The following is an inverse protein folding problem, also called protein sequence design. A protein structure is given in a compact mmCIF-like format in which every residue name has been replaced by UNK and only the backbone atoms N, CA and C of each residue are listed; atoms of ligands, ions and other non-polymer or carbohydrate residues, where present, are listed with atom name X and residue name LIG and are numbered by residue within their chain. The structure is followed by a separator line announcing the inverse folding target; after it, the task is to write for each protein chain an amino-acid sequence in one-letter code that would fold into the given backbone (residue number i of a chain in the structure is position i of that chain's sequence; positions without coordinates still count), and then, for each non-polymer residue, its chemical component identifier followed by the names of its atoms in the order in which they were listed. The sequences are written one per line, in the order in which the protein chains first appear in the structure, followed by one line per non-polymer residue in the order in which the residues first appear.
data_IF_338910181921
#
_entry.id   IF_338910181921
#
_cell.length_a   1.000
_cell.length_b   1.000
_cell.length_c   1.000
_cell.angle_alpha   90.00
_cell.angle_beta   90.00
_cell.angle_gamma   90.00
#
_symmetry.space_group_name_H-M   'P 1'
#
loop_
_entity.id
_entity.type
_entity.pdbx_description
1 polymer ?
#
# COMPACT_ATOMS: atom_id res chain seq x y z
N UNK A 1 -11.10 10.67 -17.01
CA UNK A 1 -10.48 9.78 -16.21
C UNK A 1 -10.27 10.47 -14.95
N UNK A 2 -9.47 11.26 -14.50
CA UNK A 2 -9.22 11.85 -13.43
C UNK A 2 -10.91 12.37 -12.56
N UNK A 3 -11.66 13.19 -13.58
CA UNK A 3 -12.88 13.79 -13.03
C UNK A 3 -13.73 12.53 -12.38
N UNK A 4 -13.69 11.04 -13.37
CA UNK A 4 -14.43 9.97 -12.61
C UNK A 4 -13.65 9.37 -11.39
N UNK A 5 -12.06 9.74 -11.18
CA UNK A 5 -11.62 9.39 -10.03
C UNK A 5 -12.07 9.65 -8.96
N UNK A 6 -11.76 11.31 -8.71
CA UNK A 6 -12.51 12.50 -8.28
C UNK A 6 -13.61 11.90 -7.05
N UNK A 7 -14.82 11.64 -8.03
CA UNK A 7 -16.18 11.03 -7.42
C UNK A 7 -16.23 9.95 -7.34
N UNK A 8 -15.09 9.19 -7.35
CA UNK A 8 -15.39 7.64 -7.24
C UNK A 8 -14.48 7.54 -5.86
N UNK A 9 -13.77 8.07 -5.70
CA UNK A 9 -12.78 8.15 -4.29
C UNK A 9 -12.66 9.12 -3.42
N UNK A 10 -13.80 10.48 -3.60
CA UNK A 10 -14.10 11.33 -2.92
C UNK A 10 -13.03 12.04 -2.29
N UNK A 11 -11.87 12.53 -3.05
CA UNK A 11 -11.14 13.58 -3.04
C UNK A 11 -11.46 14.77 -3.19
N UNK A 12 -10.80 15.93 -2.63
CA UNK A 12 -10.92 17.08 -3.19
C UNK A 12 -9.73 17.23 -3.93
N UNK A 13 -10.08 18.52 -4.62
CA UNK A 13 -9.14 19.10 -5.67
C UNK A 13 -7.36 19.01 -5.27
N UNK A 14 -7.11 19.67 -4.17
CA UNK A 14 -5.74 19.33 -3.65
C UNK A 14 -5.62 17.58 -3.31
N UNK A 15 -6.45 17.01 -3.06
CA UNK A 15 -5.96 15.78 -3.08
C UNK A 15 -5.69 14.54 -4.57
N UNK A 16 -6.21 15.19 -5.30
CA UNK A 16 -6.53 15.01 -6.89
C UNK A 16 -4.92 15.68 -7.64
N UNK A 17 -4.50 16.85 -7.19
CA UNK A 17 -3.26 17.60 -7.46
C UNK A 17 -2.18 16.40 -6.53
N UNK A 18 -2.48 16.41 -5.48
CA UNK A 18 -1.36 15.24 -4.48
C UNK A 18 -0.88 13.62 -5.42
N UNK A 19 -2.25 13.24 -5.56
CA UNK A 19 -2.05 11.63 -6.75
C UNK A 19 -0.93 12.24 -7.76
N UNK A 20 -1.71 13.08 -8.70
CA UNK A 20 -1.20 13.08 -9.59
C UNK A 20 0.50 13.63 -9.80
N UNK A 21 1.01 14.27 -8.55
CA UNK A 21 2.63 15.03 -8.26
C UNK A 21 2.96 13.65 -7.80
N UNK A 22 2.36 12.79 -6.58
CA UNK A 22 3.16 11.48 -6.02
C UNK A 22 3.17 10.58 -7.23
N UNK A 23 2.20 9.94 -8.25
CA UNK A 23 2.84 9.38 -9.41
C UNK A 23 3.47 9.79 -10.03
N UNK A 24 3.79 10.87 -10.60
CA UNK A 24 5.01 11.60 -11.64
C UNK A 24 6.34 11.62 -10.50
N UNK A 25 6.59 11.88 -9.30
CA UNK A 25 7.96 11.66 -8.47
C UNK A 25 7.87 10.00 -8.41
N UNK A 26 6.71 9.30 -8.26
CA UNK A 26 7.25 7.53 -8.09
C UNK A 26 7.80 7.38 -9.37
N UNK A 27 7.09 7.50 -10.30
CA UNK A 27 7.37 7.09 -11.71
C UNK A 27 9.22 7.93 -11.46
N UNK A 28 9.76 9.10 -11.47
CA UNK A 28 10.99 9.39 -12.02
C UNK A 28 11.92 8.67 -11.00
N UNK A 29 11.07 8.65 -9.60
CA UNK A 29 11.85 8.16 -8.48
C UNK A 29 12.93 6.37 -8.94
N UNK A 30 11.51 5.34 -9.51
CA UNK A 30 11.97 4.31 -9.85
C UNK A 30 12.77 4.72 -11.26
N UNK A 31 12.23 5.18 -12.01
CA UNK A 31 13.18 5.85 -13.42
C UNK A 31 14.80 6.02 -13.01
N UNK A 32 14.94 6.51 -12.04
CA UNK A 32 16.74 6.74 -11.29
C UNK A 32 16.94 5.57 -10.73
N UNK A 33 16.17 5.08 -10.36
CA UNK A 33 16.48 3.65 -9.81
C UNK A 33 16.89 2.66 -10.37
N UNK A 34 16.09 2.52 -12.07
CA UNK A 34 16.88 1.59 -12.73
C UNK A 34 17.95 2.60 -13.23
N UNK A 35 17.77 3.57 -13.93
CA UNK A 35 19.28 4.29 -14.75
C UNK A 35 20.95 3.98 -13.76
N UNK A 36 20.36 4.18 -12.19
CA UNK A 36 21.55 3.64 -10.92
C UNK A 36 21.84 1.93 -11.34
N UNK A 37 20.76 1.14 -11.84
CA UNK A 37 21.27 -0.49 -12.07
C UNK A 37 21.88 -0.31 -13.11
N UNK A 38 21.62 0.46 -14.14
CA UNK A 38 22.36 0.15 -15.71
C UNK A 38 23.93 0.73 -15.48
N UNK A 39 23.84 2.12 -14.40
CA UNK A 39 25.03 2.23 -14.32
C UNK A 39 26.10 1.79 -13.38
N UNK A 40 25.99 0.63 -12.92
CA UNK A 40 26.24 -0.21 -11.92
C UNK A 40 26.60 -1.68 -13.08
N UNK A 41 25.85 -1.85 -13.84
CA UNK A 41 25.84 -2.84 -14.55
C UNK A 41 27.09 -2.50 -15.24
N UNK A 42 27.30 -1.09 -15.95
CA UNK A 42 28.12 -0.47 -16.73
C UNK A 42 29.74 -0.85 -16.06
N UNK A 43 29.68 -0.32 -15.07
CA UNK A 43 30.69 -0.37 -13.96
C UNK A 43 31.40 -1.89 -13.90
N UNK A 44 30.58 -2.88 -13.99
CA UNK A 44 30.71 -4.38 -13.54
C UNK A 44 31.38 -4.38 -15.22
N UNK A 45 31.16 -4.17 -16.26
CA UNK A 45 31.30 -4.38 -17.61
C UNK A 45 32.86 -4.03 -18.01
N UNK A 46 33.09 -2.44 -17.57
CA UNK A 46 34.38 -2.10 -17.40
C UNK A 46 35.62 -3.32 -16.58
N UNK A 47 35.11 -3.62 -15.19
CA UNK A 47 36.03 -4.72 -14.03
C UNK A 47 35.97 -6.10 -15.41
N UNK A 48 35.20 -6.16 -15.66
CA UNK A 48 34.90 -7.76 -16.48
C UNK A 48 36.27 -7.48 -17.99
N UNK A 49 35.69 -6.40 -18.77
CA UNK A 49 36.99 -5.96 -19.97
C UNK A 49 38.01 -6.21 -19.61
N UNK A 50 38.36 -5.37 -17.93
CA UNK A 50 39.87 -5.56 -17.42
C UNK A 50 40.47 -6.86 -17.31
N UNK A 51 39.64 -7.89 -16.71
CA UNK A 51 40.07 -9.17 -16.51
C UNK A 51 40.13 -9.81 -17.44
N UNK A 52 39.27 -9.76 -18.56
CA UNK A 52 39.10 -10.60 -19.79
C UNK A 52 40.36 -10.38 -20.65
N UNK A 53 40.93 -9.26 -21.03
CA UNK A 53 41.81 -8.57 -21.96
C UNK A 53 42.96 -7.38 -21.38
N UNK A 54 42.99 -7.58 -20.24
CA UNK A 54 43.91 -6.30 -19.39
C UNK A 54 43.48 -5.19 -19.61
N UNK A 55 42.73 -4.74 -20.51
CA UNK A 55 42.13 -3.24 -20.59
C UNK A 55 43.05 -2.50 -19.26
N UNK A 56 43.12 -0.87 -19.18
CA UNK A 56 43.13 -0.57 -17.80
C UNK A 56 41.95 -0.67 -16.88
N UNK A 57 42.21 -0.20 -15.83
CA UNK A 57 41.17 -0.72 -15.13
C UNK A 57 40.33 0.66 -14.98
N UNK A 58 38.78 0.75 -14.74
CA UNK A 58 38.31 1.91 -14.73
C UNK A 58 38.33 3.01 -13.72
N UNK A 59 38.53 4.26 -14.46
CA UNK A 59 39.01 5.42 -13.19
C UNK A 59 38.15 5.21 -11.81
N UNK A 60 38.75 5.43 -10.72
CA UNK A 60 37.51 5.35 -9.76
C UNK A 60 36.74 6.73 -9.27
N UNK A 61 37.46 8.16 -10.02
CA UNK A 61 36.83 9.66 -9.98
C UNK A 61 35.68 9.60 -10.72
N UNK A 62 35.56 9.12 -12.38
CA UNK A 62 34.23 9.44 -12.18
C UNK A 62 32.99 8.36 -11.87
N UNK A 63 33.32 7.17 -11.12
CA UNK A 63 32.75 6.03 -10.30
C UNK A 63 31.43 6.84 -9.64
N UNK A 64 32.87 7.12 -8.27
CA UNK A 64 32.35 7.88 -7.32
C UNK A 64 31.83 8.86 -7.44
N UNK A 65 32.30 9.89 -8.53
CA UNK A 65 31.60 11.05 -8.70
C UNK A 65 30.04 10.87 -9.31
N UNK A 66 29.91 9.52 -10.47
CA UNK A 66 28.36 9.55 -10.91
C UNK A 66 27.77 8.84 -9.45
N UNK A 67 28.33 8.10 -8.99
CA UNK A 67 27.46 7.55 -7.45
C UNK A 67 27.08 9.04 -6.80
N UNK A 68 27.53 9.76 -6.51
CA UNK A 68 27.48 10.86 -5.55
C UNK A 68 26.33 11.77 -6.30
N UNK A 69 26.02 11.93 -7.61
CA UNK A 69 25.59 12.14 -8.46
C UNK A 69 23.90 11.48 -8.32
N UNK A 70 24.03 10.23 -8.24
CA UNK A 70 22.92 9.30 -8.34
C UNK A 70 22.08 9.20 -6.94
N UNK A 71 22.92 9.17 -5.69
CA UNK A 71 22.26 9.40 -4.51
C UNK A 71 21.95 10.65 -4.53
N UNK A 72 22.29 12.03 -4.71
CA UNK A 72 21.67 13.33 -4.83
C UNK A 72 20.34 13.57 -5.83
N UNK A 73 20.38 12.94 -6.88
CA UNK A 73 19.36 12.78 -7.67
C UNK A 73 18.09 11.88 -7.01
N UNK A 74 18.39 10.68 -6.05
CA UNK A 74 17.30 9.58 -5.40
C UNK A 74 17.00 10.32 -4.80
N UNK A 75 17.78 11.23 -3.49
CA UNK A 75 17.57 11.50 -2.13
C UNK A 75 16.68 12.66 -2.24
N UNK A 76 16.74 13.52 -3.86
CA UNK A 76 16.06 15.19 -3.85
C UNK A 76 14.44 14.33 -4.40
N UNK A 77 14.71 13.19 -5.65
CA UNK A 77 13.43 12.51 -5.80
C UNK A 77 12.53 11.67 -4.58
N UNK A 78 13.20 11.04 -4.03
CA UNK A 78 12.10 10.83 -2.82
C UNK A 78 11.89 11.54 -2.02
N UNK A 79 12.72 12.33 -1.63
CA UNK A 79 11.84 13.69 -0.74
C UNK A 79 10.52 14.41 -1.01
N UNK A 80 10.60 14.44 -2.39
CA UNK A 80 9.66 15.04 -3.28
C UNK A 80 8.15 13.93 -3.21
N UNK A 81 8.89 12.60 -3.36
CA UNK A 81 8.03 11.29 -3.57
C UNK A 81 7.14 11.22 -2.13
N UNK A 82 8.09 11.25 -0.73
CA UNK A 82 7.40 11.48 0.05
C UNK A 82 6.25 12.12 0.54
N UNK A 83 6.92 13.23 0.61
CA UNK A 83 6.30 14.44 0.55
C UNK A 83 4.61 14.82 0.10
N UNK A 84 4.51 14.20 -1.51
CA UNK A 84 3.54 14.30 -2.41
C UNK A 84 2.78 12.98 -1.98
N UNK A 85 3.40 11.84 -1.26
CA UNK A 85 2.18 10.63 -1.35
C UNK A 85 2.03 10.32 0.04
N UNK A 86 2.71 11.03 0.69
CA UNK A 86 2.27 10.79 2.62
C UNK A 86 1.86 12.23 2.85
N UNK A 87 2.73 12.79 2.98
CA UNK A 87 2.06 13.83 3.89
C UNK A 87 0.85 14.67 3.38
N UNK A 88 0.33 15.01 2.12
CA UNK A 88 -0.86 15.42 1.52
C UNK A 88 -1.85 14.52 1.76
N UNK A 89 -2.07 13.21 1.68
CA UNK A 89 -2.95 12.12 2.26
C UNK A 89 -3.78 11.98 3.51
N UNK A 90 -2.13 12.05 4.22
CA UNK A 90 -2.21 12.31 5.75
C UNK A 90 -3.27 13.54 6.26
N UNK A 91 -3.20 14.47 5.63
CA UNK A 91 -3.82 15.87 5.65
C UNK A 91 -5.29 16.14 5.12
N UNK A 92 -5.45 15.16 3.86
CA UNK A 92 -6.67 15.12 3.21
C UNK A 92 -7.51 14.04 4.45
N UNK A 93 -7.38 13.11 5.05
CA UNK A 93 -7.73 12.38 5.43
C UNK A 93 -8.02 12.50 6.72
N UNK A 94 -7.51 13.49 7.30
CA UNK A 94 -7.61 14.18 8.56
C UNK A 94 -8.48 15.48 8.77
N UNK A 95 -8.63 15.96 7.32
CA UNK A 95 -9.82 16.61 6.92
C UNK A 95 -11.13 16.13 7.10
N UNK A 96 -10.95 14.79 6.16
CA UNK A 96 -12.12 13.66 6.12
C UNK A 96 -12.76 13.32 7.13
N UNK A 97 -11.89 13.00 8.05
CA UNK A 97 -12.34 12.59 9.83
C UNK A 97 -12.80 13.70 10.16
N UNK A 98 -12.58 15.02 10.05
CA UNK A 98 -13.35 16.17 10.55
C UNK A 98 -14.85 16.70 9.93
N UNK A 99 -14.82 16.26 8.96
CA UNK A 99 -16.28 17.02 8.09
C UNK A 99 -16.82 15.56 8.21
N UNK A 100 -16.78 14.49 8.33
CA UNK A 100 -17.40 13.03 8.85
C UNK A 100 -18.50 13.67 10.55
N UNK A 101 -17.21 14.09 11.75
CA UNK A 101 -17.45 14.28 12.35
C UNK A 101 -18.44 15.55 12.65
N UNK A 102 -18.81 16.36 11.93
CA UNK A 102 -19.31 17.86 11.34
C UNK A 102 -20.44 17.52 10.79
N UNK A 103 -20.35 16.72 10.17
CA UNK A 103 -21.77 15.93 9.90
C UNK A 103 -22.34 15.44 10.95
N UNK A 104 -21.97 14.28 11.48
CA UNK A 104 -22.44 13.58 12.40
C UNK A 104 -22.96 14.36 13.95
N UNK A 105 -22.57 15.43 13.92
CA UNK A 105 -22.70 16.65 15.24
C UNK A 105 -23.98 16.94 14.13
N UNK A 106 -24.50 17.26 13.19
CA UNK A 106 -26.00 17.68 12.88
C UNK A 106 -27.02 17.13 12.27
N UNK A 107 -26.70 15.59 13.10
CA UNK A 107 -27.70 14.67 13.03
C UNK A 107 -28.69 14.55 14.01
N UNK A 108 -29.87 14.24 13.81
CA UNK A 108 -30.54 14.38 15.04
C UNK A 108 -30.56 13.44 16.29
N UNK A 109 -30.93 13.48 17.55
CA UNK A 109 -30.93 12.40 18.45
C UNK A 109 -31.23 10.87 17.99
N UNK A 110 -32.30 10.87 17.37
CA UNK A 110 -33.00 9.92 16.89
C UNK A 110 -32.30 8.89 16.13
N UNK A 111 -30.89 9.41 15.16
CA UNK A 111 -30.37 8.60 14.45
C UNK A 111 -29.23 7.99 15.27
N UNK A 112 -28.83 8.56 16.30
CA UNK A 112 -28.01 7.82 17.42
C UNK A 112 -28.38 6.73 18.12
N UNK A 113 -29.83 6.82 18.02
CA UNK A 113 -30.54 5.85 18.69
C UNK A 113 -30.85 4.66 17.48
N UNK A 114 -30.94 4.54 16.95
CA UNK A 114 -30.64 3.52 15.86
C UNK A 114 -29.26 2.82 15.12
N UNK A 115 -28.66 3.72 15.66
CA UNK A 115 -26.96 2.72 14.89
C UNK A 115 -25.89 2.81 16.08
N UNK A 116 -25.25 1.87 16.04
CA UNK A 116 -24.46 1.46 17.05
C UNK A 116 -23.29 2.76 17.01
N UNK A 117 -22.73 3.36 18.29
CA UNK A 117 -22.09 4.02 18.20
C UNK A 117 -20.82 3.56 17.93
N UNK A 118 -20.67 1.72 17.59
CA UNK A 118 -19.27 1.53 17.64
C UNK A 118 -18.96 1.65 16.03
N UNK A 119 -20.36 0.98 15.43
CA UNK A 119 -20.15 1.30 13.72
C UNK A 119 -19.79 2.37 13.15
N UNK A 120 -20.35 3.31 13.60
CA UNK A 120 -19.87 4.97 13.25
C UNK A 120 -18.88 5.31 14.00
N UNK A 121 -18.14 5.07 14.86
CA UNK A 121 -16.65 5.24 15.46
C UNK A 121 -15.47 4.24 14.08
N UNK A 122 -15.97 2.78 13.97
CA UNK A 122 -14.98 2.21 12.92
C UNK A 122 -15.38 3.15 11.90
N UNK A 123 -16.34 3.55 11.12
CA UNK A 123 -16.27 4.15 10.08
C UNK A 123 -15.39 5.29 10.07
N UNK A 124 -15.13 5.91 10.76
CA UNK A 124 -14.79 7.24 11.18
C UNK A 124 -13.61 7.25 11.25
N UNK A 125 -12.93 6.41 12.26
CA UNK A 125 -11.57 5.66 12.41
C UNK A 125 -11.20 4.88 11.37
N UNK A 126 -11.53 3.21 11.32
CA UNK A 126 -11.49 2.64 10.36
C UNK A 126 -11.54 2.56 9.03
N UNK A 127 -12.38 2.80 8.75
CA UNK A 127 -12.97 3.08 7.19
C UNK A 127 -11.90 4.40 6.14
N UNK A 128 -11.70 5.14 6.80
CA UNK A 128 -10.91 6.19 6.76
C UNK A 128 -9.57 6.04 7.19
N UNK A 129 -9.04 5.42 7.86
CA UNK A 129 -7.41 4.41 8.20
C UNK A 129 -6.89 3.38 6.64
N UNK A 130 -8.07 2.72 6.32
CA UNK A 130 -7.92 1.88 5.62
C UNK A 130 -8.06 2.66 4.11
N UNK A 131 -8.64 3.78 3.92
CA UNK A 131 -8.33 4.83 3.11
C UNK A 131 -7.24 5.02 2.65
N UNK A 132 -6.65 5.86 3.76
CA UNK A 132 -5.21 6.56 4.33
C UNK A 132 -3.85 5.74 3.94
N UNK A 133 -4.47 4.24 3.81
CA UNK A 133 -3.14 3.21 4.16
C UNK A 133 -3.31 3.02 2.19
N UNK A 134 -4.10 3.04 1.49
CA UNK A 134 -4.68 2.62 0.14
C UNK A 134 -4.31 3.69 -0.81
N UNK A 135 -4.46 5.29 -0.40
CA UNK A 135 -3.99 6.13 -1.16
C UNK A 135 -2.19 6.58 -0.79
N UNK A 136 -2.08 6.74 0.10
CA UNK A 136 -0.60 7.02 0.51
C UNK A 136 0.13 5.60 -0.12
N UNK A 137 0.06 4.34 0.08
CA UNK A 137 1.00 3.05 -0.21
C UNK A 137 1.10 2.59 -1.32
N UNK A 138 -0.59 2.12 -1.80
CA UNK A 138 -1.08 1.33 -3.52
C UNK A 138 -0.85 2.05 -3.83
N UNK A 139 -1.55 3.49 -3.88
CA UNK A 139 -1.88 4.15 -5.77
C UNK A 139 -0.94 4.89 -6.35
N UNK A 140 -0.01 5.60 -5.46
CA UNK A 140 0.89 6.25 -6.41
C UNK A 140 2.33 5.30 -6.86
N UNK A 141 2.25 4.20 -5.63
CA UNK A 141 3.23 3.16 -6.00
C UNK A 141 3.14 2.55 -7.58
N UNK A 142 1.35 1.91 -7.50
CA UNK A 142 1.42 0.76 -8.23
C UNK A 142 1.49 1.69 -9.91
N UNK A 143 0.60 3.06 -9.32
CA UNK A 143 0.69 3.88 -11.27
C UNK A 143 1.60 4.26 -11.40
N UNK A 144 2.67 4.59 -10.38
CA UNK A 144 4.03 5.26 -10.63
C UNK A 144 4.68 4.07 -11.31
N UNK A 145 5.05 2.97 -10.82
CA UNK A 145 5.41 1.55 -11.42
C UNK A 145 4.87 1.24 -12.87
N UNK A 146 3.93 1.55 -12.83
CA UNK A 146 3.20 0.79 -14.10
C UNK A 146 4.05 1.49 -15.37
N UNK A 147 3.85 2.82 -15.17
CA UNK A 147 3.86 4.13 -15.96
C UNK A 147 5.63 4.15 -16.12
N UNK A 148 6.56 3.62 -15.29
CA UNK A 148 7.78 3.52 -15.29
C UNK A 148 8.47 2.15 -16.06
N UNK A 149 7.58 1.37 -15.71
CA UNK A 149 7.61 -0.38 -16.29
C UNK A 149 7.38 -0.40 -18.10
N UNK A 150 6.29 0.61 -18.09
CA UNK A 150 6.22 1.03 -19.44
C UNK A 150 6.67 1.93 -20.46
N UNK A 151 7.29 2.65 -19.99
CA UNK A 151 8.53 3.73 -20.25
C UNK A 151 9.87 2.94 -20.57
N UNK A 152 10.25 1.55 -19.65
CA UNK A 152 11.41 1.15 -19.74
C UNK A 152 11.55 -0.02 -20.87
N UNK A 153 10.10 -0.59 -20.82
CA UNK A 153 9.63 -1.58 -22.29
C UNK A 153 9.46 -0.85 -23.50
N UNK A 154 9.04 0.52 -23.48
CA UNK A 154 9.52 0.98 -24.52
C UNK A 154 10.63 1.59 -25.22
N UNK A 155 11.50 1.88 -24.25
CA UNK A 155 12.77 2.41 -24.05
C UNK A 155 13.66 1.12 -24.77
N UNK A 156 13.92 -0.49 -23.90
CA UNK A 156 14.18 -1.33 -24.37
C UNK A 156 13.49 -2.19 -25.99
N UNK A 157 12.27 -1.53 -26.19
CA UNK A 157 12.20 -2.10 -27.57
C UNK A 157 13.27 -1.54 -28.71
N UNK A 158 13.48 -0.26 -28.75
CA UNK A 158 13.98 0.41 -29.42
C UNK A 158 15.86 -0.17 -29.48
N UNK A 159 16.45 -0.76 -28.41
CA UNK A 159 17.58 -0.89 -28.15
C UNK A 159 17.84 -2.88 -28.57
N UNK A 160 16.75 -3.59 -28.50
CA UNK A 160 16.59 -5.21 -28.76
C UNK A 160 15.56 -5.40 -28.22
N UNK A 161 14.44 -5.65 -29.10
CA UNK A 161 12.55 -5.90 -28.83
C UNK A 161 12.61 -7.07 -28.37
N UNK A 162 13.18 -8.16 -28.89
CA UNK A 162 13.50 -9.70 -28.37
C UNK A 162 13.97 -10.21 -26.89
N UNK A 163 15.05 -9.54 -26.51
CA UNK A 163 15.48 -8.91 -25.47
C UNK A 163 14.51 -8.12 -24.04
N UNK A 164 13.14 -7.13 -25.14
CA UNK A 164 12.45 -6.50 -24.00
C UNK A 164 10.97 -7.44 -24.04
N UNK A 165 10.91 -8.50 -25.19
CA UNK A 165 9.73 -9.37 -24.67
C UNK A 165 10.02 -10.65 -24.00
N UNK A 166 11.07 -10.57 -23.82
CA UNK A 166 11.73 -12.12 -22.99
C UNK A 166 11.93 -11.73 -21.74
N UNK A 167 12.42 -10.21 -21.56
CA UNK A 167 11.99 -9.59 -20.07
C UNK A 167 10.94 -9.56 -19.46
N UNK A 168 9.81 -8.90 -20.49
CA UNK A 168 8.42 -8.49 -19.79
C UNK A 168 7.64 -9.16 -20.07
N UNK A 169 8.02 -10.55 -20.44
CA UNK A 169 6.35 -11.57 -20.83
C UNK A 169 5.48 -11.92 -19.56
N UNK A 170 6.98 -12.29 -17.80
CA UNK A 170 6.22 -12.31 -16.80
C UNK A 170 5.07 -10.83 -15.96
N UNK A 171 5.39 -9.90 -16.83
CA UNK A 171 4.04 -8.66 -16.43
C UNK A 171 2.21 -8.98 -17.16
N UNK A 172 2.17 -10.05 -18.21
CA UNK A 172 1.39 -10.29 -18.14
C UNK A 172 0.93 -11.02 -17.65
N UNK A 173 1.25 -12.28 -17.65
CA UNK A 173 1.58 -13.45 -16.90
C UNK A 173 0.83 -13.12 -15.35
N UNK A 174 1.65 -12.63 -14.52
CA UNK A 174 1.60 -11.86 -13.21
C UNK A 174 -0.12 -11.01 -12.94
N UNK A 175 -0.15 -10.24 -14.27
CA UNK A 175 -1.29 -10.11 -14.20
C UNK A 175 -2.81 -10.69 -14.34
N UNK A 176 -2.66 -12.12 -15.32
CA UNK A 176 -3.09 -13.01 -15.68
C UNK A 176 -3.83 -13.66 -14.07
N UNK A 177 -2.39 -13.95 -13.17
CA UNK A 177 -2.79 -14.46 -12.29
C UNK A 177 -3.24 -13.94 -11.05
N UNK A 178 -2.96 -12.44 -10.89
CA UNK A 178 -4.18 -11.87 -10.24
C UNK A 178 -5.52 -11.51 -10.41
N UNK A 179 -5.59 -11.57 -11.78
CA UNK A 179 -7.29 -11.59 -12.33
C UNK A 179 -7.96 -12.42 -11.52
N UNK A 180 -7.04 -13.89 -12.09
CA UNK A 180 -7.90 -15.38 -11.91
C UNK A 180 -7.76 -15.52 -10.35
N UNK A 181 -7.00 -15.29 -9.70
CA UNK A 181 -6.83 -15.28 -7.94
C UNK A 181 -8.33 -14.29 -7.39
N UNK A 182 -8.30 -13.32 -7.91
CA UNK A 182 -9.25 -12.40 -7.09
C UNK A 182 -10.57 -12.89 -6.85
N UNK A 183 -10.98 -13.48 -7.74
CA UNK A 183 -12.69 -14.04 -7.61
C UNK A 183 -12.58 -14.93 -6.12
N UNK A 184 -11.70 -16.14 -6.08
CA UNK A 184 -11.54 -16.96 -5.30
C UNK A 184 -11.16 -16.81 -3.70
N UNK A 185 -10.28 -15.28 -4.05
CA UNK A 185 -9.92 -14.42 -2.74
C UNK A 185 -10.98 -13.73 -2.01
N UNK A 186 -11.68 -13.30 -2.68
CA UNK A 186 -12.82 -12.29 -2.24
C UNK A 186 -13.72 -12.81 -0.95
N UNK A 187 -14.16 -14.42 -1.21
CA UNK A 187 -14.64 -15.19 0.30
C UNK A 187 -13.80 -14.97 1.32
N UNK A 188 -12.69 -15.42 1.22
CA UNK A 188 -11.67 -15.68 2.25
C UNK A 188 -11.74 -14.31 3.17
N UNK A 189 -11.36 -13.29 2.23
CA UNK A 189 -11.11 -11.42 2.96
C UNK A 189 -12.33 -11.34 3.89
N UNK A 190 -13.63 -11.51 3.05
CA UNK A 190 -14.73 -11.54 3.93
C UNK A 190 -14.35 -12.28 5.16
N UNK A 191 -14.28 -13.51 5.19
CA UNK A 191 -14.24 -14.40 6.23
C UNK A 191 -13.64 -14.22 7.45
N UNK A 192 -12.22 -13.65 7.19
CA UNK A 192 -11.26 -12.83 8.15
C UNK A 192 -11.99 -11.96 8.72
N UNK A 193 -12.77 -10.92 7.76
CA UNK A 193 -13.30 -9.80 8.29
C UNK A 193 -14.06 -10.08 8.96
N UNK A 194 -15.21 -11.20 8.99
CA UNK A 194 -16.32 -11.06 9.58
C UNK A 194 -15.97 -11.66 10.91
N UNK A 195 -14.56 -12.63 11.45
CA UNK A 195 -14.33 -13.15 12.54
C UNK A 195 -13.19 -12.14 13.37
N UNK A 196 -12.70 -11.07 12.81
CA UNK A 196 -11.85 -9.43 13.21
C UNK A 196 -13.44 -8.83 13.80
N UNK A 197 -14.63 -8.73 13.58
CA UNK A 197 -15.59 -7.92 13.73
C UNK A 197 -16.36 -8.75 14.97
N UNK A 198 -16.26 -10.22 15.16
CA UNK A 198 -16.88 -11.00 16.30
C UNK A 198 -15.71 -10.60 17.69
N UNK A 199 -14.37 -10.71 17.30
CA UNK A 199 -13.48 -9.74 18.49
C UNK A 199 -13.79 -8.96 18.92
N UNK A 200 -13.77 -8.30 18.03
CA UNK A 200 -14.08 -6.48 18.64
C UNK A 200 -15.73 -6.66 19.21
N UNK A 201 -16.66 -7.24 19.50
CA UNK A 201 -17.86 -7.33 19.53
C UNK A 201 -17.67 -7.85 21.05
N UNK A 202 -16.59 -9.42 21.03
CA UNK A 202 -16.65 -9.72 22.23
C UNK A 202 -15.71 -8.90 23.03
N UNK A 203 -14.36 -8.16 22.86
CA UNK A 203 -13.91 -7.29 23.63
C UNK A 203 -14.60 -6.66 24.28
N UNK A 204 -15.52 -5.75 23.28
CA UNK A 204 -16.49 -4.50 23.84
C UNK A 204 -17.44 -4.94 24.87
N UNK A 205 -18.11 -6.17 24.49
CA UNK A 205 -18.76 -6.68 25.37
C UNK A 205 -18.06 -7.29 26.93
N UNK A 206 -17.16 -7.70 26.91
CA UNK A 206 -16.15 -8.03 28.08
C UNK A 206 -15.83 -6.63 28.98
N UNK A 207 -15.63 -5.61 28.26
CA UNK A 207 -15.20 -4.51 28.31
C UNK A 207 -16.38 -3.68 29.39
N UNK A 208 -17.81 -3.58 28.83
CA UNK A 208 -19.11 -2.96 29.42
C UNK A 208 -19.36 -3.92 30.38
N UNK A 209 -19.47 -5.22 30.40
CA UNK A 209 -19.82 -5.89 31.41
C UNK A 209 -18.57 -6.17 32.40
N UNK A 210 -17.71 -5.51 32.74
CA UNK A 210 -16.00 -5.88 33.61
C UNK A 210 -16.57 -5.99 34.80
N UNK A 211 -17.25 -5.01 35.61
CA UNK A 211 -18.37 -4.96 36.65
C UNK A 211 -19.21 -5.73 37.05
N UNK A 212 -19.83 -6.81 36.41
CA UNK A 212 -20.59 -7.77 36.74
C UNK A 212 -20.22 -8.89 36.57
N UNK A 213 -18.73 -8.93 35.54
CA UNK A 213 -18.26 -10.20 35.51
C UNK A 213 -17.03 -10.24 37.11
N UNK A 214 -16.92 -8.98 37.42
CA UNK A 214 -15.82 -9.21 38.73
C UNK A 214 -16.79 -9.39 39.88
N UNK A 215 -17.75 -8.71 39.91
CA UNK A 215 -18.99 -9.26 40.95
C UNK A 215 -18.98 -9.99 40.99
N UNK A 216 -19.19 -10.72 40.06
CA UNK A 216 -19.85 -12.76 40.10
C UNK A 216 -18.88 -13.77 40.18
N UNK A 217 -17.68 -12.97 40.12
CA UNK A 217 -16.28 -13.61 39.97
C UNK A 217 -15.90 -15.07 38.95
N UNK A 218 -16.58 -14.38 38.13
CA UNK A 218 -16.41 -15.31 36.56
C UNK A 218 -15.43 -14.33 35.16
N UNK A 219 -14.62 -14.18 35.66
CA UNK A 219 -13.42 -13.85 35.13
C UNK A 219 -12.92 -14.73 34.29
N UNK A 220 -12.75 -16.22 34.83
CA UNK A 220 -11.89 -16.88 34.00
C UNK A 220 -12.72 -17.82 32.79
N UNK A 221 -14.72 -17.52 32.77
CA UNK A 221 -15.22 -18.21 32.10
C UNK A 221 -15.45 -17.34 30.75
N UNK A 222 -14.92 -15.91 30.98
CA UNK A 222 -15.66 -14.68 30.08
C UNK A 222 -13.77 -14.73 29.47
N UNK A 223 -12.71 -14.49 30.15
CA UNK A 223 -11.81 -14.68 29.06
C UNK A 223 -11.50 -15.74 28.44
N UNK A 224 -11.76 -17.12 28.85
CA UNK A 224 -12.17 -18.64 27.79
C UNK A 224 -12.80 -18.33 26.84
N UNK A 225 -13.94 -17.80 26.90
CA UNK A 225 -14.90 -17.84 25.77
C UNK A 225 -14.12 -16.68 24.79
N UNK A 226 -13.28 -15.58 25.25
CA UNK A 226 -13.07 -14.49 24.48
C UNK A 226 -11.73 -15.00 23.94
N UNK A 227 -10.91 -16.08 24.50
CA UNK A 227 -9.71 -16.95 23.81
C UNK A 227 -10.14 -17.71 22.81
N UNK A 228 -11.35 -17.93 23.04
CA UNK A 228 -11.80 -19.26 21.61
C UNK A 228 -12.26 -18.17 20.89
N UNK A 229 -12.65 -17.05 20.78
CA UNK A 229 -12.95 -16.50 19.73
C UNK A 229 -11.91 -15.61 19.15
N UNK A 230 -10.63 -15.22 19.62
CA UNK A 230 -9.34 -15.14 19.41
C UNK A 230 -8.64 -15.95 18.74
N UNK A 231 -8.56 -17.04 18.85
CA UNK A 231 -8.11 -18.13 18.55
C UNK A 231 -9.00 -19.02 16.69
N UNK A 232 -10.00 -18.41 16.73
CA UNK A 232 -10.92 -18.35 15.72
C UNK A 232 -9.93 -17.24 14.66
N UNK A 233 -10.05 -16.28 15.12
CA UNK A 233 -9.91 -15.16 14.57
C UNK A 233 -8.10 -15.36 13.67
N UNK A 234 -7.52 -15.82 14.26
CA UNK A 234 -6.21 -16.48 14.20
C UNK A 234 -5.88 -17.87 13.43
N UNK A 235 -6.88 -18.23 13.42
CA UNK A 235 -6.94 -19.37 12.23
C UNK A 235 -7.39 -18.83 11.07
N UNK A 236 -8.68 -18.38 10.98
CA UNK A 236 -9.04 -17.49 9.47
C UNK A 236 -7.69 -16.70 9.20
N UNK A 237 -7.38 -15.66 9.76
CA UNK A 237 -6.53 -14.63 9.11
C UNK A 237 -5.44 -15.69 8.72
N UNK A 238 -4.94 -16.44 9.24
CA UNK A 238 -3.54 -17.10 8.78
C UNK A 238 -3.99 -17.85 7.93
N UNK A 239 -5.47 -18.86 7.47
CA UNK A 239 -5.32 -19.36 6.44
C UNK A 239 -5.47 -18.01 5.16
N UNK A 240 -5.96 -17.26 5.74
CA UNK A 240 -6.60 -16.23 4.62
C UNK A 240 -4.92 -15.41 4.02
N UNK A 241 -3.70 -15.31 5.02
CA UNK A 241 -2.35 -15.35 4.98
C UNK A 241 -1.63 -16.46 3.84
N UNK A 242 -2.13 -17.52 4.51
CA UNK A 242 -1.34 -18.95 3.27
C UNK A 242 -2.04 -18.80 2.01
N UNK A 243 -3.33 -18.16 2.03
CA UNK A 243 -4.04 -18.36 0.52
C UNK A 243 -3.75 -17.28 0.01
N UNK A 244 -3.36 -16.33 0.40
CA UNK A 244 -2.54 -15.27 -0.55
C UNK A 244 -1.18 -15.22 -0.89
N UNK A 245 -0.37 -16.11 0.26
CA UNK A 245 1.08 -16.50 -0.13
C UNK A 245 1.41 -17.45 -0.99
N UNK A 246 0.21 -18.54 -1.33
CA UNK A 246 0.74 -19.27 -2.21
C UNK A 246 0.34 -18.89 -3.70
N UNK A 247 -0.71 -17.64 -3.81
CA UNK A 247 -1.26 -17.66 -4.35
C UNK A 247 -0.19 -16.44 -5.44
N UNK A 248 0.70 -14.97 -4.69
CA UNK A 248 1.45 -14.39 -5.33
C UNK A 248 2.48 -14.60 -5.10
#
# INVERSE_FOLDING_TARGET
MFASFQKKYFLSDKGVAGVKRGIFWTTLTNLITMAGMGFLFLVMAGFVEHLASGADLPDALPIVGGLLVFFVLLFASNWHQYYYTYCIFYEECGKQRMEIAERLRKLPLSFFGRRDLADLTETIMGDVQAMEHAYSHVLGELWGAIIASAIVFVASLFFCWQLAIAAFWSVPVAFAVLYLTRGPMAPVFDRVRAEKVKVTEAIQETLDCVREIRATNQEAHYLEGLGAVIDAEERETTKGELANGLLV
#
